data_IF_588798053219
#
_entry.id   IF_588798053219
#
_cell.length_a   1.000
_cell.length_b   1.000
_cell.length_c   1.000
_cell.angle_alpha   90.00
_cell.angle_beta   90.00
_cell.angle_gamma   90.00
#
_symmetry.space_group_name_H-M   'P 1'
#
loop_
_entity.id
_entity.type
_entity.pdbx_description
1 polymer ?
#
# COMPACT_ATOMS: atom_id res chain seq x y z
N UNK A 1 -19.39 10.44 14.72
CA UNK A 1 -20.62 10.02 14.07
C UNK A 1 -19.62 9.12 12.79
N UNK A 2 -20.13 7.21 13.09
CA UNK A 2 -19.12 6.86 12.15
C UNK A 2 -19.88 6.79 10.83
N UNK A 3 -20.07 7.59 10.38
CA UNK A 3 -20.43 7.41 8.71
C UNK A 3 -19.63 7.40 7.67
N UNK A 4 -19.22 5.56 8.13
CA UNK A 4 -18.27 5.64 6.87
C UNK A 4 -18.84 4.23 6.02
N UNK A 5 -19.01 4.18 4.54
CA UNK A 5 -19.22 3.74 3.81
C UNK A 5 -18.02 1.85 4.21
N UNK A 6 -18.62 0.61 3.72
CA UNK A 6 -17.58 -0.75 4.16
C UNK A 6 -16.42 -0.08 3.47
N UNK A 7 -16.10 0.58 2.77
CA UNK A 7 -14.76 0.98 1.46
C UNK A 7 -13.83 1.71 2.18
N UNK A 8 -14.53 3.15 3.08
CA UNK A 8 -13.88 3.89 3.95
C UNK A 8 -13.76 2.87 5.42
N UNK A 9 -14.15 2.12 5.28
CA UNK A 9 -13.98 1.32 6.84
C UNK A 9 -12.76 0.68 6.77
N UNK A 10 -13.06 -0.29 5.75
CA UNK A 10 -11.58 -1.20 5.67
C UNK A 10 -10.57 -0.38 4.84
N UNK A 11 -10.49 0.92 4.41
CA UNK A 11 -9.35 1.78 4.39
C UNK A 11 -8.60 2.16 5.24
N UNK A 12 -8.98 2.67 6.58
CA UNK A 12 -8.64 2.71 7.83
C UNK A 12 -8.17 1.79 7.94
N UNK A 13 -8.30 0.20 7.85
CA UNK A 13 -7.53 -0.52 8.89
C UNK A 13 -6.78 -0.89 8.36
N UNK A 14 -5.55 -1.87 9.20
CA UNK A 14 -4.30 -2.07 8.52
C UNK A 14 -4.56 -3.00 7.55
N UNK A 15 -3.70 -2.93 6.59
CA UNK A 15 -3.69 -3.90 5.14
C UNK A 15 -3.94 -5.50 5.29
N UNK A 16 -2.54 -5.59 5.95
CA UNK A 16 -2.87 -7.29 6.69
C UNK A 16 -4.35 -7.76 7.10
N UNK A 17 -4.60 -6.84 7.90
CA UNK A 17 -6.09 -7.03 8.11
C UNK A 17 -7.19 -7.44 7.50
N UNK A 18 -7.20 -6.63 6.37
CA UNK A 18 -7.99 -6.31 5.28
C UNK A 18 -7.99 -7.80 4.17
N UNK A 19 -6.58 -8.43 4.16
CA UNK A 19 -6.32 -9.52 3.22
C UNK A 19 -6.50 -10.46 3.95
N UNK A 20 -6.45 -10.80 5.08
CA UNK A 20 -6.43 -12.01 6.48
C UNK A 20 -8.10 -12.25 7.01
N UNK A 21 -8.40 -10.99 7.52
CA UNK A 21 -9.80 -10.95 8.20
C UNK A 21 -11.03 -10.67 7.21
N UNK A 22 -10.52 -9.18 7.01
CA UNK A 22 -11.75 -8.85 6.30
C UNK A 22 -12.45 -9.58 5.07
N UNK A 23 -11.47 -10.24 3.93
CA UNK A 23 -12.17 -10.60 2.84
C UNK A 23 -12.86 -11.82 3.27
N UNK A 24 -12.58 -12.63 4.55
CA UNK A 24 -13.13 -13.73 4.78
C UNK A 24 -14.49 -13.43 5.51
N UNK A 25 -14.66 -12.13 5.75
CA UNK A 25 -16.54 -11.81 6.68
C UNK A 25 -17.59 -11.96 5.46
N UNK A 26 -17.94 -11.35 4.61
CA UNK A 26 -18.40 -11.43 3.98
C UNK A 26 -18.04 -11.41 1.93
N UNK A 27 -19.12 -11.45 1.40
CA UNK A 27 -19.35 -10.97 -0.01
C UNK A 27 -18.94 -9.73 -0.38
N UNK A 28 -19.52 -9.45 0.12
CA UNK A 28 -19.17 -7.27 -0.14
C UNK A 28 -17.83 -7.46 0.44
N UNK A 29 -17.05 -7.69 1.60
CA UNK A 29 -15.80 -7.37 1.85
C UNK A 29 -15.01 -7.73 1.34
N UNK A 30 -15.31 -9.22 0.34
CA UNK A 30 -14.46 -9.75 -0.37
C UNK A 30 -13.96 -9.06 -1.67
N UNK A 31 -15.42 -8.66 -2.67
CA UNK A 31 -15.65 -7.90 -3.71
C UNK A 31 -14.73 -7.07 -3.31
N UNK A 32 -14.95 -5.82 -2.49
CA UNK A 32 -13.98 -4.40 -2.21
C UNK A 32 -12.27 -4.94 -2.14
N UNK A 33 -12.41 -5.95 -1.25
CA UNK A 33 -10.49 -6.42 -0.98
C UNK A 33 -10.00 -6.74 -2.35
N UNK A 34 -10.71 -7.38 -3.01
CA UNK A 34 -10.31 -8.07 -4.73
C UNK A 34 -10.29 -6.82 -5.49
N UNK A 35 -10.92 -5.68 -5.00
CA UNK A 35 -11.19 -4.56 -5.85
C UNK A 35 -9.55 -3.69 -6.49
N UNK A 36 -9.24 -3.51 -7.04
CA UNK A 36 -8.26 -2.57 -7.71
C UNK A 36 -8.54 -1.06 -7.13
N UNK A 37 -9.47 -0.87 -7.42
CA UNK A 37 -9.78 0.98 -6.56
C UNK A 37 -9.64 0.61 -4.90
N UNK A 38 -9.87 -0.31 -4.30
CA UNK A 38 -9.36 -0.43 -3.13
C UNK A 38 -8.34 -0.45 -2.55
N UNK A 39 -7.23 -0.69 -3.42
CA UNK A 39 -5.76 -0.50 -3.38
C UNK A 39 -4.92 0.63 -4.43
N UNK A 40 -5.78 1.21 -4.91
CA UNK A 40 -5.13 2.63 -5.82
C UNK A 40 -5.70 3.21 -4.54
N UNK A 41 -6.58 3.66 -4.09
CA UNK A 41 -7.40 4.14 -2.85
C UNK A 41 -5.99 4.50 -1.74
N UNK A 42 -6.18 3.63 -1.33
CA UNK A 42 -4.92 3.36 -0.61
C UNK A 42 -3.24 4.09 -1.28
N UNK A 43 -2.92 3.56 -1.85
CA UNK A 43 -1.88 3.79 -2.72
C UNK A 43 -1.80 5.50 -2.78
N UNK A 44 -3.06 5.95 -3.44
CA UNK A 44 -3.13 7.18 -2.99
C UNK A 44 -2.86 7.99 -1.71
N UNK A 45 -3.65 7.52 -1.18
CA UNK A 45 -4.20 8.14 0.19
C UNK A 45 -2.38 7.87 1.23
N UNK A 46 -1.32 7.61 0.66
CA UNK A 46 0.24 7.50 1.21
C UNK A 46 0.54 7.77 0.56
N UNK A 47 0.31 7.87 -0.35
CA UNK A 47 1.59 8.79 -1.40
C UNK A 47 2.24 7.90 -2.51
N UNK A 48 1.72 7.00 -2.75
CA UNK A 48 2.57 5.70 -3.64
C UNK A 48 1.78 5.85 -5.05
N UNK A 49 2.92 6.16 -5.78
CA UNK A 49 2.72 6.11 -7.63
C UNK A 49 3.26 5.28 -8.50
N UNK A 50 2.64 4.56 -9.28
CA UNK A 50 3.14 3.63 -10.43
C UNK A 50 4.12 4.30 -10.64
N UNK A 51 5.48 3.85 -11.06
CA UNK A 51 6.33 4.88 -12.17
C UNK A 51 6.26 4.97 -13.23
N UNK A 52 5.18 4.00 -14.49
CA UNK A 52 4.74 4.30 -15.02
C UNK A 52 3.75 3.86 -15.18
N UNK A 53 2.64 4.92 -16.06
CA UNK A 53 1.22 5.07 -15.81
C UNK A 53 0.51 4.69 -17.28
N UNK A 54 1.46 4.10 -18.09
CA UNK A 54 1.26 3.27 -19.51
C UNK A 54 1.06 1.84 -19.17
N UNK A 55 1.39 1.46 -18.29
CA UNK A 55 1.74 -0.11 -18.07
C UNK A 55 0.49 -0.52 -17.25
N UNK A 56 -0.30 -1.20 -17.24
CA UNK A 56 -1.76 -1.54 -16.47
C UNK A 56 -0.47 -2.31 -15.33
N UNK A 57 -1.06 -2.22 -14.29
CA UNK A 57 -0.38 -2.91 -13.19
C UNK A 57 -1.55 -3.82 -12.62
N UNK A 58 -1.20 -5.02 -13.01
CA UNK A 58 -2.30 -6.79 -13.00
C UNK A 58 -2.51 -6.71 -11.42
N UNK A 59 -2.21 -6.22 -10.53
CA UNK A 59 -2.16 -6.30 -8.93
C UNK A 59 -1.64 -5.51 -8.22
N UNK A 60 -2.77 -4.60 -7.56
CA UNK A 60 -2.32 -3.40 -7.26
C UNK A 60 -2.65 -3.44 -5.67
N UNK A 61 -2.94 -4.96 -5.08
CA UNK A 61 -2.83 -5.54 -3.58
C UNK A 61 -0.99 -5.54 -3.66
N UNK A 62 -0.87 -6.47 -4.47
CA UNK A 62 1.04 -6.86 -4.17
C UNK A 62 2.01 -5.19 -4.58
N UNK A 63 1.42 -4.17 -5.38
CA UNK A 63 2.26 -3.13 -5.76
C UNK A 63 2.25 -2.25 -4.43
N UNK A 64 0.57 -2.43 -3.63
CA UNK A 64 1.25 -1.48 -2.42
C UNK A 64 1.70 -2.34 -1.44
N UNK A 65 2.27 -3.91 -0.98
CA UNK A 65 2.70 -4.21 0.02
C UNK A 65 4.13 -4.41 -0.06
N UNK A 66 4.52 -4.38 -1.38
CA UNK A 66 6.18 -4.06 -1.81
C UNK A 66 6.23 -2.70 -1.83
N UNK A 67 5.79 -1.79 -2.28
CA UNK A 67 5.96 -0.53 -1.91
C UNK A 67 6.18 -0.12 -0.54
N UNK A 68 5.01 -0.53 0.75
CA UNK A 68 5.04 -0.03 1.85
C UNK A 68 6.55 -1.01 2.20
N UNK A 69 6.43 -2.12 1.93
CA UNK A 69 7.78 -2.83 2.68
C UNK A 69 8.99 -2.64 1.83
N UNK A 70 9.09 -1.91 0.80
CA UNK A 70 10.49 -1.19 0.30
C UNK A 70 11.25 -0.43 0.82
N UNK A 71 11.89 -0.70 2.17
CA UNK A 71 12.51 -0.09 2.99
C UNK A 71 14.23 -0.74 2.14
N UNK A 72 15.28 -0.59 2.60
CA UNK A 72 16.32 -1.07 1.81
C UNK A 72 16.54 -2.18 3.25
N UNK A 73 16.85 -3.40 2.89
CA UNK A 73 16.80 -4.73 3.45
C UNK A 73 18.37 -5.06 4.16
N UNK A 74 18.86 -4.21 3.39
CA UNK A 74 20.47 -4.14 4.25
C UNK A 74 20.38 -4.01 5.27
N UNK A 75 21.29 -4.39 6.34
CA UNK A 75 21.95 -4.00 7.74
C UNK A 75 22.86 -3.16 7.14
N UNK A 76 23.02 -1.33 7.88
CA UNK A 76 24.04 -0.69 7.40
C UNK A 76 24.46 -0.90 5.61
N UNK A 77 23.96 0.09 5.09
CA UNK A 77 23.98 0.64 3.27
C UNK A 77 24.58 0.61 3.13
N UNK A 78 25.43 2.18 3.93
CA UNK A 78 26.58 2.53 4.29
C UNK A 78 27.50 2.69 5.57
N UNK A 79 28.60 2.41 5.24
CA UNK A 79 29.47 2.47 6.30
C UNK A 79 29.99 3.98 7.03
N UNK A 80 28.54 4.88 7.21
CA UNK A 80 28.97 6.11 7.17
C UNK A 80 28.08 6.40 8.84
N UNK A 81 29.19 6.27 9.96
CA UNK A 81 29.24 7.13 11.17
C UNK A 81 29.14 8.55 10.73
N UNK A 82 27.83 8.87 10.28
CA UNK A 82 27.70 10.44 10.68
C UNK A 82 26.49 10.91 9.72
N UNK A 83 25.31 10.53 10.69
CA UNK A 83 23.94 11.18 10.11
C UNK A 83 23.63 12.50 9.05
N UNK A 84 22.94 12.16 8.06
CA UNK A 84 22.59 13.50 7.48
C UNK A 84 21.21 12.63 6.83
N UNK A 85 20.32 13.11 7.59
CA UNK A 85 18.62 12.76 6.99
C UNK A 85 18.25 13.24 5.80
N UNK A 86 18.40 12.87 4.64
CA UNK A 86 18.14 13.20 3.25
C UNK A 86 16.83 13.02 3.07
N UNK A 87 15.33 13.25 3.10
CA UNK A 87 14.33 13.07 2.67
C UNK A 87 13.99 12.93 1.25
N UNK A 88 13.90 11.74 1.02
CA UNK A 88 13.74 11.13 0.01
C UNK A 88 12.25 10.88 -0.77
N UNK A 89 11.88 11.44 -1.53
CA UNK A 89 10.95 11.39 -2.10
C UNK A 89 10.51 9.69 -2.78
N UNK A 90 9.88 9.17 -2.63
CA UNK A 90 10.10 7.47 -2.63
C UNK A 90 9.76 7.71 -3.99
N UNK A 91 9.77 7.71 -4.97
CA UNK A 91 9.78 6.79 -6.30
C UNK A 91 9.75 5.63 -6.23
N UNK A 92 9.67 4.74 -6.52
CA UNK A 92 10.01 3.32 -6.24
C UNK A 92 9.51 2.44 -7.27
N UNK A 93 11.24 2.34 -8.44
CA UNK A 93 10.75 1.47 -9.14
C UNK A 93 10.80 -0.15 -8.69
N UNK A 94 9.11 -0.16 -9.19
CA UNK A 94 8.55 -1.43 -9.40
C UNK A 94 7.73 -1.28 -10.77
#
# INVERSE_FOLDING_TARGET
EITGNLFDILLNLPAHQVVRVCHLVCYECKELVDSAAHWRERCRREGFQPCDASRPLDDWCLFYFITKKGSNLLKNPRANAHSMKTGKHRQLLV
#
